data_IF_784648191563
#
_entry.id   IF_784648191563
#
_cell.length_a   1.000
_cell.length_b   1.000
_cell.length_c   1.000
_cell.angle_alpha   90.00
_cell.angle_beta   90.00
_cell.angle_gamma   90.00
#
_symmetry.space_group_name_H-M   'P 1'
#
loop_
_entity.id
_entity.type
_entity.pdbx_description
1 polymer ?
#
# COMPACT_ATOMS: atom_id res chain seq x y z
N UNK A 1 0.98 -39.91 13.55
CA UNK A 1 0.19 -38.68 14.03
C UNK A 1 -1.05 -37.67 13.10
N UNK A 2 -1.83 -38.00 13.27
CA UNK A 2 -2.88 -36.94 11.99
C UNK A 2 -2.07 -35.46 12.54
N UNK A 3 -1.59 -34.76 11.57
CA UNK A 3 -1.54 -33.22 11.50
C UNK A 3 -3.05 -32.57 11.69
N UNK A 4 -2.52 -31.82 12.71
CA UNK A 4 -3.41 -31.03 13.47
C UNK A 4 -3.57 -29.92 12.65
N UNK A 5 -4.91 -29.08 12.26
CA UNK A 5 -5.65 -28.47 11.84
C UNK A 5 -4.44 -27.04 10.96
N UNK A 6 -4.06 -26.73 12.14
CA UNK A 6 -3.22 -25.17 11.54
C UNK A 6 -1.70 -26.09 10.92
N UNK A 7 -1.52 -27.20 10.89
CA UNK A 7 -0.15 -27.61 10.16
C UNK A 7 -0.55 -28.06 8.74
N UNK A 8 -2.20 -28.72 9.17
CA UNK A 8 -2.57 -28.65 7.02
C UNK A 8 -2.71 -27.35 6.44
N UNK A 9 -3.46 -26.24 7.25
CA UNK A 9 -3.48 -24.86 6.49
C UNK A 9 -2.47 -23.99 6.47
N UNK A 10 -1.06 -24.46 7.15
CA UNK A 10 0.33 -23.97 6.65
C UNK A 10 1.15 -24.41 5.64
N UNK A 11 0.69 -25.96 5.41
CA UNK A 11 1.22 -26.61 4.37
C UNK A 11 0.07 -26.26 3.41
N UNK A 12 -0.74 -26.21 3.26
CA UNK A 12 -1.57 -25.33 1.80
C UNK A 12 -1.47 -24.34 1.62
N UNK A 13 -0.65 -23.30 2.45
CA UNK A 13 -0.35 -21.92 2.54
C UNK A 13 1.02 -22.05 1.28
N UNK A 14 1.34 -22.70 1.83
CA UNK A 14 3.12 -22.56 1.44
C UNK A 14 2.97 -23.19 -0.08
N UNK A 15 2.06 -24.26 -0.25
CA UNK A 15 1.62 -24.81 -1.26
C UNK A 15 1.32 -23.78 -2.76
N UNK A 16 0.27 -23.01 -2.12
CA UNK A 16 -0.03 -21.59 -2.97
C UNK A 16 0.96 -20.92 -3.39
N UNK A 17 2.14 -20.52 -2.33
CA UNK A 17 3.24 -19.71 -2.70
C UNK A 17 4.01 -20.33 -3.47
N UNK A 18 4.64 -21.57 -3.40
CA UNK A 18 5.16 -22.59 -4.63
C UNK A 18 4.78 -22.00 -5.89
N UNK A 19 3.14 -22.50 -5.98
CA UNK A 19 2.31 -21.97 -7.31
C UNK A 19 2.97 -20.96 -8.09
N UNK A 20 2.33 -19.77 -6.85
CA UNK A 20 2.73 -18.47 -7.43
C UNK A 20 4.20 -18.23 -7.76
N UNK A 21 5.02 -18.62 -7.40
CA UNK A 21 6.21 -18.41 -8.27
C UNK A 21 6.67 -19.32 -9.01
N UNK A 22 6.03 -20.43 -8.94
CA UNK A 22 6.14 -21.12 -10.23
C UNK A 22 5.30 -20.55 -11.82
N UNK A 23 4.60 -20.00 -11.38
CA UNK A 23 3.58 -19.13 -12.30
C UNK A 23 4.34 -18.01 -13.04
N UNK A 24 5.25 -17.32 -12.72
CA UNK A 24 6.24 -16.54 -12.82
C UNK A 24 5.14 -15.09 -12.62
N UNK A 25 4.36 -14.30 -11.24
CA UNK A 25 4.17 -13.69 -10.99
C UNK A 25 2.78 -13.22 -11.16
N UNK A 26 1.93 -12.20 -10.33
CA UNK A 26 0.49 -11.79 -10.64
C UNK A 26 0.19 -11.36 -11.91
N UNK A 27 0.51 -9.89 -12.55
CA UNK A 27 0.54 -10.22 -13.89
C UNK A 27 0.41 -10.44 -15.01
N UNK A 28 1.48 -11.97 -14.93
CA UNK A 28 1.00 -12.86 -16.14
C UNK A 28 -0.58 -13.43 -16.17
N UNK A 29 -0.86 -13.81 -14.49
CA UNK A 29 -2.62 -14.52 -14.42
C UNK A 29 -3.59 -13.36 -14.62
N UNK A 30 -3.20 -11.82 -14.42
CA UNK A 30 -4.27 -10.96 -14.77
C UNK A 30 -4.57 -10.64 -16.49
N UNK A 31 -3.52 -10.97 -17.43
CA UNK A 31 -3.22 -10.93 -18.77
C UNK A 31 -3.82 -12.54 -19.27
N UNK A 32 -3.59 -13.53 -18.13
CA UNK A 32 -4.31 -14.17 -18.79
C UNK A 32 -5.93 -14.67 -18.62
N UNK A 33 -6.47 -13.63 -17.62
CA UNK A 33 -7.49 -14.02 -17.08
C UNK A 33 -8.37 -12.19 -17.17
N UNK A 34 -7.67 -11.26 -18.46
CA UNK A 34 -8.28 -10.39 -18.73
C UNK A 34 -8.60 -9.53 -17.69
N UNK A 35 -8.06 -9.40 -16.64
CA UNK A 35 -8.82 -8.83 -15.13
C UNK A 35 -10.08 -9.57 -13.95
N UNK A 36 -10.66 -9.88 -14.91
CA UNK A 36 -11.60 -10.66 -13.89
C UNK A 36 -11.93 -11.63 -12.97
N UNK A 37 -10.47 -12.20 -12.88
CA UNK A 37 -10.49 -13.16 -12.09
C UNK A 37 -9.77 -12.70 -10.97
N UNK A 38 -10.66 -13.20 -9.61
CA UNK A 38 -9.96 -13.19 -8.54
C UNK A 38 -9.69 -14.42 -8.16
N UNK A 39 -7.89 -14.51 -8.17
CA UNK A 39 -6.99 -15.78 -7.60
C UNK A 39 -6.90 -15.84 -6.39
N UNK A 40 -7.18 -17.22 -6.08
CA UNK A 40 -7.33 -17.49 -4.47
C UNK A 40 -6.31 -18.86 -4.25
N UNK A 41 -6.09 -19.26 -5.55
CA UNK A 41 -4.83 -20.85 -5.79
C UNK A 41 -3.32 -20.03 -5.51
N UNK A 42 -3.03 -18.78 -5.51
CA UNK A 42 -1.82 -18.48 -5.48
C UNK A 42 -1.37 -17.12 -4.71
N UNK A 43 -0.79 -17.27 -3.58
CA UNK A 43 -0.01 -15.96 -2.79
C UNK A 43 1.61 -15.76 -3.22
N UNK A 44 1.51 -14.45 -3.81
CA UNK A 44 2.38 -13.86 -4.74
C UNK A 44 3.44 -12.90 -3.84
N UNK A 45 3.33 -12.64 -2.30
CA UNK A 45 4.14 -11.98 -1.60
C UNK A 45 4.76 -12.52 -0.52
N UNK A 46 5.42 -12.73 0.11
CA UNK A 46 5.85 -13.22 1.73
C UNK A 46 4.78 -12.71 2.74
N UNK A 47 4.83 -11.15 2.19
CA UNK A 47 3.83 -10.34 3.66
C UNK A 47 2.39 -10.72 3.34
N UNK A 48 1.60 -11.08 2.43
CA UNK A 48 0.39 -11.99 2.05
C UNK A 48 0.59 -13.18 2.88
N UNK A 49 1.55 -13.79 2.18
CA UNK A 49 1.27 -15.21 2.83
C UNK A 49 2.04 -15.39 4.36
N UNK A 50 2.31 -14.36 5.16
CA UNK A 50 2.20 -14.14 6.49
C UNK A 50 0.93 -13.64 7.46
N UNK A 51 0.34 -12.62 6.72
CA UNK A 51 -0.85 -12.33 6.82
C UNK A 51 -2.32 -12.81 7.19
N UNK A 52 -2.13 -14.45 6.01
CA UNK A 52 -2.94 -15.42 6.33
C UNK A 52 -2.73 -16.42 6.51
N UNK A 53 -1.49 -16.82 7.17
CA UNK A 53 -0.91 -17.64 8.04
C UNK A 53 -1.57 -17.21 9.46
N UNK A 54 -1.27 -16.31 9.76
CA UNK A 54 -1.60 -15.90 11.04
C UNK A 54 -2.86 -16.04 11.24
N UNK A 55 -3.90 -15.29 10.18
CA UNK A 55 -5.55 -15.83 10.06
C UNK A 55 -6.03 -16.50 10.06
N UNK A 56 -5.55 -17.93 9.14
CA UNK A 56 -5.63 -18.94 9.17
C UNK A 56 -5.42 -19.95 10.27
N UNK A 57 -4.44 -19.61 11.28
CA UNK A 57 -4.02 -19.84 13.01
C UNK A 57 -5.23 -19.70 13.60
N UNK A 58 -5.77 -18.55 13.59
CA UNK A 58 -6.68 -18.08 14.53
C UNK A 58 -8.59 -18.78 13.60
N UNK A 59 -8.12 -19.06 12.42
CA UNK A 59 -9.75 -19.95 11.91
C UNK A 59 -9.49 -21.20 12.44
N UNK A 60 -8.08 -21.95 12.53
CA UNK A 60 -8.22 -23.46 12.79
C UNK A 60 -8.43 -23.19 14.60
N UNK A 61 -8.21 -22.61 15.57
CA UNK A 61 -8.46 -22.42 16.72
C UNK A 61 -9.64 -22.28 16.76
N UNK A 62 -10.63 -21.59 16.05
CA UNK A 62 -12.14 -21.37 16.13
C UNK A 62 -12.59 -22.95 15.52
N UNK A 63 -11.87 -23.88 14.45
CA UNK A 63 -12.99 -24.70 13.67
C UNK A 63 -12.16 -26.38 15.37
N UNK A 64 -11.28 -25.88 15.77
CA UNK A 64 -10.81 -26.92 16.73
C UNK A 64 -11.84 -26.90 17.78
N UNK A 65 -12.42 -25.10 18.37
CA UNK A 65 -13.54 -25.38 19.35
C UNK A 65 -14.63 -25.55 18.61
N UNK A 66 -15.14 -25.84 17.38
CA UNK A 66 -16.14 -26.19 17.37
C UNK A 66 -16.00 -27.63 17.30
N UNK A 67 -15.27 -28.20 17.17
CA UNK A 67 -14.74 -30.07 17.47
C UNK A 67 -14.27 -30.44 15.98
N UNK A 68 -14.20 -29.71 14.81
CA UNK A 68 -13.81 -29.96 13.49
C UNK A 68 -12.35 -30.01 13.34
N UNK A 69 -12.15 -31.40 12.76
CA UNK A 69 -10.49 -31.88 12.64
C UNK A 69 -9.78 -31.95 11.18
N UNK A 70 -10.65 -31.84 9.85
CA UNK A 70 -10.61 -32.19 8.69
C UNK A 70 -10.56 -30.77 7.94
N UNK A 71 -10.42 -30.92 6.61
CA UNK A 71 -10.94 -29.65 5.93
C UNK A 71 -12.25 -29.77 5.16
N UNK A 72 -12.31 -31.17 5.04
CA UNK A 72 -13.63 -31.71 4.58
C UNK A 72 -14.87 -31.24 5.43
N UNK A 73 -14.73 -31.16 6.57
CA UNK A 73 -15.47 -31.10 7.81
C UNK A 73 -16.00 -29.34 7.58
N UNK A 74 -14.76 -28.97 7.06
CA UNK A 74 -15.33 -27.25 7.41
C UNK A 74 -16.27 -26.81 5.92
N UNK A 75 -17.33 -26.98 6.22
CA UNK A 75 -18.38 -25.93 5.47
C UNK A 75 -18.23 -24.80 5.28
N UNK A 76 -18.82 -23.72 3.86
CA UNK A 76 -19.02 -22.92 4.30
C UNK A 76 -20.20 -22.11 5.09
N UNK A 77 -20.65 -22.99 5.56
CA UNK A 77 -21.44 -22.41 6.78
C UNK A 77 -20.77 -21.99 7.88
N UNK A 78 -20.06 -23.24 8.17
CA UNK A 78 -18.72 -22.67 9.14
C UNK A 78 -17.61 -21.60 9.39
N UNK A 79 -17.64 -21.51 7.94
CA UNK A 79 -16.92 -20.03 7.99
C UNK A 79 -17.42 -18.91 7.89
N UNK A 80 -19.10 -18.67 7.55
CA UNK A 80 -20.04 -17.94 7.76
C UNK A 80 -20.17 -17.56 9.47
N UNK A 81 -19.94 -18.34 9.96
CA UNK A 81 -20.36 -18.50 11.12
C UNK A 81 -19.01 -17.90 12.15
N UNK A 82 -17.94 -18.50 11.62
CA UNK A 82 -16.37 -17.59 12.32
C UNK A 82 -16.50 -15.85 11.91
N UNK A 83 -17.21 -15.95 10.62
CA UNK A 83 -17.03 -14.26 10.28
C UNK A 83 -18.19 -13.44 11.43
N UNK A 84 -19.36 -14.22 11.84
CA UNK A 84 -20.05 -13.45 12.61
C UNK A 84 -19.41 -13.43 13.61
N UNK A 85 -18.78 -14.59 14.14
CA UNK A 85 -18.31 -14.96 15.91
C UNK A 85 -17.01 -13.40 15.78
N UNK A 86 -16.37 -13.22 15.08
CA UNK A 86 -15.14 -12.15 14.76
C UNK A 86 -16.33 -10.91 14.66
N UNK A 87 -17.41 -10.94 14.30
CA UNK A 87 -17.91 -9.22 14.54
C UNK A 87 -18.82 -9.07 15.66
N UNK A 88 -19.08 -10.17 16.55
CA UNK A 88 -19.75 -10.25 17.97
C UNK A 88 -18.59 -10.17 19.23
N UNK A 89 -17.27 -10.34 18.44
CA UNK A 89 -15.94 -10.21 19.06
C UNK A 89 -15.57 -8.47 19.47
N UNK A 90 -16.23 -7.46 18.70
CA UNK A 90 -16.15 -6.30 17.94
C UNK A 90 -15.42 -5.85 17.52
N UNK A 91 -14.38 -7.52 16.67
CA UNK A 91 -13.46 -6.91 15.46
C UNK A 91 -13.59 -5.59 14.72
N UNK A 92 -12.68 -4.84 14.25
CA UNK A 92 -13.14 -4.12 12.64
C UNK A 92 -13.60 -4.54 11.55
N UNK A 93 -14.41 -3.53 10.58
CA UNK A 93 -14.92 -4.59 9.44
C UNK A 93 -13.60 -4.70 8.46
N UNK A 94 -12.60 -4.18 8.79
CA UNK A 94 -10.99 -4.34 7.64
C UNK A 94 -10.87 -5.71 8.02
N UNK A 95 -10.69 -5.96 9.70
CA UNK A 95 -9.97 -6.79 9.94
C UNK A 95 -10.64 -8.22 9.47
N UNK A 96 -12.17 -8.46 9.29
CA UNK A 96 -13.37 -9.48 9.14
C UNK A 96 -13.11 -9.64 7.53
N UNK A 97 -13.08 -8.71 6.50
CA UNK A 97 -12.49 -8.63 5.46
C UNK A 97 -11.03 -9.17 5.13
N UNK A 98 -10.13 -9.39 6.26
CA UNK A 98 -9.25 -9.81 5.51
C UNK A 98 -9.11 -10.96 6.50
N UNK A 99 -9.43 -11.48 7.19
CA UNK A 99 -9.41 -12.56 7.76
C UNK A 99 -11.08 -13.63 6.82
N UNK A 100 -12.05 -13.23 5.90
CA UNK A 100 -12.65 -13.94 4.70
C UNK A 100 -11.83 -13.82 3.20
N UNK A 101 -10.88 -13.44 3.77
CA UNK A 101 -10.24 -13.19 2.50
C UNK A 101 -8.69 -14.45 2.60
N UNK A 102 -8.66 -14.83 3.60
CA UNK A 102 -7.87 -15.45 4.19
C UNK A 102 -8.43 -17.12 4.27
N UNK A 103 -9.54 -17.32 4.62
CA UNK A 103 -10.13 -18.15 4.38
C UNK A 103 -10.72 -18.92 3.06
N UNK A 104 -11.34 -17.71 2.20
CA UNK A 104 -11.34 -18.33 1.00
C UNK A 104 -9.82 -18.54 0.12
N UNK A 105 -8.27 -17.99 0.29
CA UNK A 105 -7.49 -18.27 0.18
C UNK A 105 -7.17 -19.77 0.43
N UNK A 106 -7.67 -20.00 1.39
CA UNK A 106 -7.43 -21.01 2.82
C UNK A 106 -8.43 -22.50 1.98
N UNK A 107 -9.63 -22.43 1.51
CA UNK A 107 -10.52 -23.10 1.12
C UNK A 107 -10.96 -23.24 -0.52
N UNK A 108 -11.01 -21.98 -1.00
CA UNK A 108 -11.07 -22.36 -2.49
C UNK A 108 -9.76 -22.57 -3.40
N UNK A 109 -8.86 -22.07 -2.63
CA UNK A 109 -7.52 -21.86 -3.05
C UNK A 109 -7.19 -23.55 -2.75
N UNK A 110 -7.57 -24.12 -1.68
CA UNK A 110 -7.28 -25.14 -1.59
C UNK A 110 -7.81 -25.98 -2.84
N UNK A 111 -8.63 -25.87 -2.85
CA UNK A 111 -10.47 -26.66 -3.58
C UNK A 111 -10.60 -27.51 -2.72
N UNK A 112 -11.14 -26.75 -1.65
CA UNK A 112 -12.48 -27.63 -0.73
C UNK A 112 -13.86 -26.62 -0.99
N UNK A 113 -13.60 -25.70 -1.76
CA UNK A 113 -14.79 -24.81 -2.04
C UNK A 113 -14.73 -24.55 -3.10
N UNK A 114 -15.91 -24.40 -4.27
CA UNK A 114 -16.04 -23.33 -5.40
C UNK A 114 -16.01 -21.86 -5.13
N UNK A 115 -15.60 -21.20 -6.24
CA UNK A 115 -15.76 -20.14 -6.30
C UNK A 115 -16.61 -19.65 -5.70
N UNK A 116 -18.17 -20.03 -5.83
CA UNK A 116 -19.71 -19.49 -5.97
C UNK A 116 -19.86 -19.53 -4.77
N UNK A 117 -19.18 -20.43 -3.63
CA UNK A 117 -19.08 -20.48 -2.27
C UNK A 117 -18.25 -18.98 -1.41
N UNK A 118 -17.81 -18.45 -1.37
CA UNK A 118 -16.68 -17.62 -1.32
C UNK A 118 -17.63 -16.86 -0.01
N UNK A 119 -16.69 -16.68 0.93
CA UNK A 119 -17.45 -15.37 1.98
C UNK A 119 -16.77 -14.52 1.03
N UNK A 120 -18.06 -13.30 1.45
CA UNK A 120 -18.70 -11.98 1.33
C UNK A 120 -18.74 -11.50 2.33
N UNK A 121 -17.41 -10.72 3.03
CA UNK A 121 -18.07 -10.37 4.59
C UNK A 121 -19.40 -9.24 4.37
N UNK A 122 -19.51 -8.39 3.60
CA UNK A 122 -21.29 -7.58 4.01
C UNK A 122 -22.24 -8.70 3.50
N UNK A 123 -22.49 -9.41 2.99
CA UNK A 123 -23.39 -10.64 2.71
C UNK A 123 -23.48 -11.01 4.01
N UNK A 124 -22.32 -11.38 4.88
CA UNK A 124 -22.28 -11.95 5.86
C UNK A 124 -22.70 -11.43 6.83
N UNK A 125 -22.23 -10.28 7.40
CA UNK A 125 -22.10 -9.72 8.51
C UNK A 125 -22.82 -8.79 8.51
N UNK A 126 -23.60 -8.46 7.75
CA UNK A 126 -24.75 -7.25 7.75
C UNK A 126 -24.07 -5.79 7.66
N UNK A 127 -22.75 -5.80 8.16
CA UNK A 127 -21.63 -5.12 7.88
C UNK A 127 -21.45 -3.96 7.23
N UNK A 128 -21.91 -2.58 7.36
CA UNK A 128 -21.76 -1.47 5.87
C UNK A 128 -20.21 -1.39 5.41
N UNK A 129 -20.12 -1.33 4.28
CA UNK A 129 -18.86 -1.37 3.57
C UNK A 129 -18.35 -0.25 4.43
N UNK A 130 -16.90 -0.45 4.45
CA UNK A 130 -16.08 0.84 5.10
C UNK A 130 -15.95 1.92 4.73
N UNK A 131 -16.64 2.54 5.56
CA UNK A 131 -17.01 3.97 5.47
C UNK A 131 -15.48 4.87 5.21
N UNK A 132 -15.71 6.43 4.83
CA UNK A 132 -14.52 7.05 5.49
C UNK A 132 -14.18 7.19 6.91
N UNK A 133 -14.85 6.61 7.78
CA UNK A 133 -14.68 6.94 9.34
C UNK A 133 -13.04 6.58 9.65
N UNK A 134 -12.62 6.00 8.92
CA UNK A 134 -11.05 6.18 8.63
C UNK A 134 -10.23 7.05 9.12
N UNK A 135 -10.38 8.32 8.39
CA UNK A 135 -10.67 9.64 8.17
C UNK A 135 -10.32 10.09 10.03
N UNK A 136 -11.45 10.25 10.39
CA UNK A 136 -11.91 10.19 11.51
C UNK A 136 -11.04 9.98 12.76
N UNK A 137 -10.85 8.22 12.85
CA UNK A 137 -9.84 7.82 13.72
C UNK A 137 -8.50 8.32 12.80
N UNK A 138 -7.83 8.93 12.10
CA UNK A 138 -6.64 9.36 11.67
C UNK A 138 -6.58 10.99 12.34
N UNK A 139 -7.84 11.73 12.22
CA UNK A 139 -8.00 12.63 13.40
C UNK A 139 -7.73 12.83 14.61
N UNK A 140 -7.51 11.55 15.32
CA UNK A 140 -7.42 11.21 16.63
C UNK A 140 -5.95 11.02 17.12
N UNK A 141 -5.40 11.04 15.78
CA UNK A 141 -3.78 10.32 15.91
C UNK A 141 -3.20 12.16 15.71
N UNK A 142 -1.66 12.28 16.68
CA UNK A 142 -0.87 13.21 16.58
C UNK A 142 -0.20 13.28 15.48
N UNK A 143 -0.46 14.99 15.23
CA UNK A 143 0.22 15.15 13.59
C UNK A 143 2.03 15.19 13.87
N UNK A 144 2.36 15.27 12.52
CA UNK A 144 4.12 15.35 12.98
C UNK A 144 4.57 16.65 14.13
N UNK A 145 4.15 17.47 14.01
CA UNK A 145 4.53 18.47 15.14
C UNK A 145 4.07 17.35 16.37
N UNK A 146 3.00 17.76 17.01
CA UNK A 146 2.63 16.76 18.03
C UNK A 146 3.38 15.51 18.55
N UNK A 147 3.73 14.85 17.12
CA UNK A 147 4.06 13.43 17.67
C UNK A 147 5.68 13.76 18.48
N UNK A 148 6.18 15.17 17.54
CA UNK A 148 7.67 15.01 17.61
C UNK A 148 8.32 16.03 19.35
N UNK A 149 6.91 16.93 19.66
CA UNK A 149 6.96 17.50 20.86
C UNK A 149 6.62 16.94 22.31
N UNK A 150 5.94 15.88 21.89
CA UNK A 150 5.18 14.42 22.46
C UNK A 150 6.69 13.63 23.14
N UNK A 151 7.73 13.47 22.21
CA UNK A 151 8.15 12.46 21.92
C UNK A 151 10.03 12.23 21.68
N UNK A 152 10.22 13.74 22.52
CA UNK A 152 11.36 14.60 21.88
C UNK A 152 12.74 13.66 22.42
N UNK A 153 13.04 12.95 23.10
CA UNK A 153 14.25 11.83 23.53
C UNK A 153 13.88 10.87 22.01
N UNK A 154 12.71 10.42 21.57
CA UNK A 154 12.48 9.50 20.46
C UNK A 154 12.66 10.54 19.27
N UNK A 155 12.46 11.23 19.03
CA UNK A 155 12.70 12.08 17.67
C UNK A 155 14.77 12.60 17.59
N UNK A 156 14.95 12.72 18.96
CA UNK A 156 16.52 12.79 18.57
C UNK A 156 16.89 11.60 18.69
N UNK A 157 16.45 10.65 18.68
CA UNK A 157 17.66 9.27 18.73
C UNK A 157 17.44 9.01 17.07
N UNK A 158 16.35 9.30 16.68
CA UNK A 158 16.06 8.80 14.94
C UNK A 158 15.36 10.22 14.23
N UNK A 159 16.04 11.29 14.52
CA UNK A 159 16.01 12.55 13.41
C UNK A 159 16.34 12.36 12.36
N UNK A 160 17.17 11.69 11.83
CA UNK A 160 17.82 11.67 10.30
C UNK A 160 16.99 10.44 9.59
N UNK A 161 15.71 9.84 10.09
CA UNK A 161 15.44 8.31 9.60
C UNK A 161 14.14 9.51 9.39
N UNK A 162 13.54 10.41 10.55
CA UNK A 162 12.06 10.78 10.66
C UNK A 162 11.94 12.24 9.88
N UNK A 163 13.04 12.99 9.61
CA UNK A 163 12.98 14.13 8.41
C UNK A 163 13.34 13.44 7.43
N UNK A 164 13.86 12.40 6.79
CA UNK A 164 14.24 11.75 5.50
C UNK A 164 12.98 11.72 5.32
N UNK A 165 11.97 10.72 6.21
CA UNK A 165 10.71 10.43 5.06
C UNK A 165 9.99 11.60 5.39
N UNK A 166 9.86 12.98 6.10
CA UNK A 166 9.46 14.27 6.12
C UNK A 166 9.84 14.96 4.97
N UNK A 167 11.19 14.68 4.44
CA UNK A 167 11.72 15.41 3.08
C UNK A 167 10.81 14.92 2.20
N UNK A 168 10.75 13.43 1.88
CA UNK A 168 10.90 12.95 1.02
C UNK A 168 9.35 11.78 1.00
N UNK A 169 8.95 12.07 1.71
CA UNK A 169 7.11 11.47 1.93
C UNK A 169 7.52 9.39 1.91
N UNK A 170 8.86 9.39 2.44
CA UNK A 170 9.20 7.78 1.98
C UNK A 170 8.34 6.93 3.23
N UNK A 171 7.74 5.61 2.34
CA UNK A 171 7.50 4.69 3.47
C UNK A 171 8.32 3.65 3.83
N UNK A 172 8.54 3.12 5.39
CA UNK A 172 9.40 2.73 5.88
C UNK A 172 10.39 2.02 5.00
N UNK A 173 9.87 0.80 4.37
CA UNK A 173 10.59 -0.04 3.18
C UNK A 173 10.82 0.88 1.92
N UNK A 174 10.47 1.85 1.78
CA UNK A 174 11.42 2.44 0.95
C UNK A 174 12.65 3.16 1.30
N UNK A 175 12.87 3.58 2.86
CA UNK A 175 13.62 3.95 3.56
C UNK A 175 14.94 3.07 3.97
N UNK A 176 14.54 1.68 4.59
CA UNK A 176 15.48 0.66 4.96
C UNK A 176 15.88 -0.70 3.96
N UNK A 177 14.89 -0.59 2.95
CA UNK A 177 15.19 -1.27 2.08
C UNK A 177 13.85 -2.60 2.17
N UNK A 178 14.20 -3.69 1.70
CA UNK A 178 13.30 -4.71 1.62
C UNK A 178 13.68 -6.07 2.03
N UNK A 179 13.39 -6.96 2.61
CA UNK A 179 14.34 -8.06 2.40
C UNK A 179 14.60 -8.66 1.61
N UNK A 180 13.69 -8.66 0.38
CA UNK A 180 13.78 -9.73 -1.00
C UNK A 180 15.38 -8.94 -1.88
N UNK A 181 15.90 -8.07 -1.54
CA UNK A 181 17.20 -7.09 -1.66
C UNK A 181 18.01 -7.41 -1.17
N UNK A 182 18.08 -8.36 -0.47
CA UNK A 182 19.13 -7.56 0.96
C UNK A 182 19.29 -5.81 1.29
N UNK A 183 18.03 -5.35 1.62
CA UNK A 183 18.07 -4.29 2.33
C UNK A 183 18.68 -2.80 0.74
N UNK A 184 19.19 -3.37 0.09
CA UNK A 184 19.68 -2.74 -0.75
C UNK A 184 18.69 -1.77 -1.79
N UNK A 185 17.38 -2.03 -1.72
CA UNK A 185 16.50 -1.24 -1.99
C UNK A 185 15.92 0.22 -1.76
N UNK A 186 16.92 0.39 -0.37
CA UNK A 186 16.25 1.36 0.80
C UNK A 186 17.63 3.17 0.21
N UNK A 187 16.87 3.22 0.79
CA UNK A 187 17.55 5.07 0.55
C UNK A 187 18.80 4.74 0.92
N UNK A 188 19.95 5.17 0.16
CA UNK A 188 21.20 4.79 0.40
C UNK A 188 22.19 5.53 -0.61
N UNK A 189 23.13 5.50 -1.20
CA UNK A 189 24.37 6.18 -1.45
C UNK A 189 24.08 6.15 -3.09
N UNK A 190 22.89 5.44 -3.43
CA UNK A 190 22.77 5.48 -5.12
C UNK A 190 21.49 5.97 -5.62
N UNK A 191 20.78 7.00 -4.31
CA UNK A 191 19.44 7.20 -4.05
C UNK A 191 19.26 8.72 -4.17
N UNK A 192 20.07 9.82 -4.40
CA UNK A 192 19.65 10.93 -4.14
C UNK A 192 20.43 11.52 -5.21
N UNK A 193 20.26 12.55 -6.00
CA UNK A 193 20.27 13.27 -7.09
C UNK A 193 19.88 14.87 -6.91
N UNK A 194 21.17 15.55 -8.13
CA UNK A 194 20.27 17.17 -7.84
C UNK A 194 19.10 16.66 -9.34
N UNK A 195 17.75 17.71 -9.33
CA UNK A 195 17.68 18.02 -10.26
C UNK A 195 18.07 18.84 -11.10
N UNK A 196 17.62 19.26 -12.06
CA UNK A 196 18.41 20.17 -13.32
C UNK A 196 17.51 21.98 -12.49
N UNK A 197 16.60 21.85 -11.43
CA UNK A 197 16.21 23.17 -10.69
C UNK A 197 16.88 23.19 -9.83
N UNK A 198 17.84 22.23 -8.97
CA UNK A 198 18.48 22.65 -8.02
C UNK A 198 17.72 21.75 -7.03
N UNK A 199 17.06 21.34 -6.97
CA UNK A 199 16.67 20.21 -5.99
C UNK A 199 17.26 19.33 -5.92
N UNK A 200 16.45 18.46 -4.35
CA UNK A 200 17.12 16.82 -4.06
C UNK A 200 16.18 16.00 -4.55
N UNK A 201 16.19 14.99 -5.74
CA UNK A 201 15.60 14.10 -5.52
C UNK A 201 16.10 12.54 -5.04
N UNK A 202 14.39 11.99 -4.39
CA UNK A 202 14.92 10.80 -4.24
C UNK A 202 14.54 9.77 -5.33
N UNK A 203 15.12 8.64 -5.36
CA UNK A 203 14.68 7.97 -6.47
C UNK A 203 14.76 6.41 -5.60
N UNK A 204 13.10 5.55 -5.82
CA UNK A 204 13.01 4.38 -5.21
C UNK A 204 11.60 3.49 -5.77
N UNK A 205 11.86 2.69 -5.59
CA UNK A 205 10.61 1.47 -5.64
C UNK A 205 9.68 1.27 -4.81
N UNK A 206 8.19 1.83 -5.01
CA UNK A 206 7.18 1.44 -4.59
C UNK A 206 6.33 0.73 -3.97
N UNK A 207 5.54 0.39 -3.31
CA UNK A 207 4.58 -0.45 -3.21
C UNK A 207 4.40 -1.28 -4.74
N UNK A 208 4.66 -2.61 -4.87
CA UNK A 208 4.14 -3.08 -6.21
C UNK A 208 5.75 -3.01 -7.53
N UNK A 209 6.83 -2.64 -6.87
CA UNK A 209 7.69 -2.56 -7.59
C UNK A 209 7.58 -1.29 -8.80
N UNK A 210 6.95 -0.19 -8.46
CA UNK A 210 6.92 1.50 -9.17
C UNK A 210 7.92 1.94 -8.81
N UNK A 211 8.79 2.40 -9.63
CA UNK A 211 10.11 3.60 -9.80
C UNK A 211 9.05 4.35 -9.62
N UNK A 212 10.06 5.64 -8.55
CA UNK A 212 9.25 6.87 -8.44
C UNK A 212 11.02 7.96 -8.10
N UNK A 213 10.57 9.07 -8.50
CA UNK A 213 11.40 10.07 -8.62
C UNK A 213 10.78 10.98 -7.85
N UNK A 214 11.14 11.29 -6.38
CA UNK A 214 10.75 12.28 -5.35
C UNK A 214 11.76 13.55 -5.16
N UNK A 215 10.31 14.52 -5.21
CA UNK A 215 11.18 15.74 -4.98
C UNK A 215 11.27 15.96 -3.00
N UNK A 216 12.52 16.53 -2.61
CA UNK A 216 12.46 17.32 -1.20
C UNK A 216 11.28 18.28 -1.29
N UNK A 217 11.10 18.60 0.33
CA UNK A 217 10.43 19.21 0.61
C UNK A 217 11.44 20.24 0.30
N UNK A 218 11.10 22.00 0.26
CA UNK A 218 11.93 23.17 0.16
C UNK A 218 12.61 23.08 1.12
N UNK A 219 11.91 23.58 2.57
CA UNK A 219 12.30 23.39 4.26
C UNK A 219 12.90 23.03 4.36
N UNK A 220 13.31 21.46 4.19
CA UNK A 220 13.94 20.31 4.78
C UNK A 220 14.78 20.15 3.45
N UNK A 221 15.29 21.15 2.44
CA UNK A 221 16.03 20.95 1.57
C UNK A 221 17.63 20.96 2.15
N UNK A 222 17.80 22.25 3.01
CA UNK A 222 19.73 22.62 3.51
C UNK A 222 19.55 21.69 4.32
N UNK A 223 18.55 20.80 5.00
CA UNK A 223 19.17 19.91 6.28
C UNK A 223 19.33 18.17 5.48
N UNK A 224 18.62 17.96 4.59
CA UNK A 224 19.06 17.02 3.80
C UNK A 224 20.20 17.23 2.75
N UNK A 225 20.47 18.26 2.62
CA UNK A 225 22.26 18.81 2.17
C UNK A 225 23.22 18.75 3.06
N UNK A 226 23.05 18.99 4.22
CA UNK A 226 23.89 18.89 5.38
C UNK A 226 24.24 17.05 5.79
N UNK A 227 23.28 16.12 5.39
CA UNK A 227 22.95 14.94 6.00
C UNK A 227 23.69 14.06 5.04
N UNK A 228 23.40 14.14 3.73
CA UNK A 228 23.29 13.24 2.42
C UNK A 228 24.26 14.46 1.62
N UNK A 229 25.11 15.32 1.16
CA UNK A 229 25.46 16.49 0.39
C UNK A 229 26.38 15.66 -0.43
N UNK A 230 27.64 14.43 0.20
CA UNK A 230 28.62 13.79 -0.11
C UNK A 230 27.87 12.88 -1.66
N UNK A 231 27.06 12.64 -0.56
CA UNK A 231 25.92 11.32 -1.65
C UNK A 231 24.95 12.35 -2.81
N UNK A 232 24.80 12.76 -2.91
CA UNK A 232 23.83 13.50 -4.07
C UNK A 232 24.95 14.15 -5.29
N UNK A 233 24.15 13.11 -6.54
CA UNK A 233 25.10 12.64 -7.07
C UNK A 233 24.25 13.96 -8.61
N UNK A 234 25.05 13.99 -9.61
CA UNK A 234 24.54 14.81 -10.18
C UNK A 234 23.25 14.46 -11.20
N UNK A 235 22.53 15.08 -12.19
CA UNK A 235 20.82 14.93 -12.47
C UNK A 235 21.21 14.52 -13.85
N UNK A 236 22.71 14.39 -13.90
CA UNK A 236 22.85 13.44 -15.62
C UNK A 236 22.57 11.83 -15.09
N UNK A 237 23.34 11.33 -14.03
CA UNK A 237 23.29 10.12 -13.56
C UNK A 237 21.85 9.48 -13.27
N UNK A 238 21.33 10.44 -13.35
CA UNK A 238 19.50 10.40 -12.25
C UNK A 238 19.41 9.34 -12.95
N UNK A 239 18.39 7.73 -12.67
CA UNK A 239 17.73 7.00 -13.74
C UNK A 239 16.56 7.55 -14.14
N UNK A 240 16.27 7.04 -15.07
CA UNK A 240 14.96 7.50 -15.79
C UNK A 240 13.58 6.38 -15.82
N UNK A 241 14.09 5.42 -15.48
CA UNK A 241 12.90 4.00 -15.46
C UNK A 241 13.91 3.37 -14.18
N UNK A 242 12.42 2.38 -14.01
CA UNK A 242 12.88 1.04 -13.19
C UNK A 242 14.23 -0.10 -13.91
N UNK A 243 14.57 -0.10 -14.84
CA UNK A 243 15.84 -0.57 -15.30
C UNK A 243 17.00 -0.32 -14.93
N UNK A 244 16.95 0.45 -14.98
CA UNK A 244 18.64 1.64 -14.96
C UNK A 244 18.45 1.72 -13.44
N UNK A 245 17.41 2.45 -12.80
CA UNK A 245 17.48 2.21 -11.06
C UNK A 245 18.00 0.64 -10.71
N UNK A 246 17.17 -0.31 -11.15
CA UNK A 246 18.32 -1.57 -10.32
C UNK A 246 19.07 -1.82 -10.62
N UNK A 247 19.95 -1.51 -12.23
CA UNK A 247 20.92 -1.80 -12.30
C UNK A 247 22.24 -1.21 -11.25
N UNK A 248 22.01 0.31 -10.99
CA UNK A 248 22.35 1.35 -10.01
C UNK A 248 22.52 0.64 -8.67
N UNK A 249 20.99 0.24 -8.01
CA UNK A 249 20.60 -0.18 -6.81
C UNK A 249 21.45 -1.71 -6.55
N UNK A 250 22.19 -2.50 -7.46
CA UNK A 250 23.01 -3.88 -7.28
C UNK A 250 24.36 -2.70 -5.99
N UNK A 251 24.78 -1.86 -6.37
CA UNK A 251 25.81 -1.75 -5.74
C UNK A 251 25.45 -0.64 -4.21
N UNK A 252 24.40 0.05 -4.24
CA UNK A 252 23.93 0.71 -3.53
C UNK A 252 24.25 0.25 -1.42
N UNK A 253 24.58 1.15 -0.91
CA UNK A 253 25.03 1.41 0.39
C UNK A 253 23.42 1.94 1.67
N UNK A 254 22.20 1.36 1.75
CA UNK A 254 21.54 1.92 2.50
C UNK A 254 22.00 2.71 3.93
N UNK A 255 21.58 3.93 4.09
CA UNK A 255 22.32 4.74 4.88
C UNK A 255 21.63 3.93 6.45
N UNK A 256 20.07 3.38 6.43
CA UNK A 256 19.96 2.64 7.56
C UNK A 256 19.62 1.32 7.35
N UNK A 257 20.42 0.50 8.48
CA UNK A 257 20.22 -1.25 8.90
C UNK A 257 18.47 -1.33 9.13
N UNK A 258 18.17 -0.25 9.67
CA UNK A 258 16.91 -0.57 10.00
C UNK A 258 15.99 0.66 10.17
N UNK A 259 14.92 0.52 10.79
CA UNK A 259 13.35 0.90 11.51
C UNK A 259 12.71 0.78 12.55
N UNK A 260 13.14 1.53 13.73
CA UNK A 260 11.80 1.10 14.87
C UNK A 260 10.45 0.68 14.61
N UNK A 261 9.94 0.15 14.69
CA UNK A 261 8.57 -0.23 14.92
C UNK A 261 7.67 1.15 15.53
N UNK A 262 7.87 1.73 16.61
CA UNK A 262 7.57 2.79 17.37
C UNK A 262 7.73 3.79 16.74
N UNK A 263 8.21 4.47 15.67
CA UNK A 263 8.31 5.93 15.18
C UNK A 263 7.04 5.17 13.74
N UNK A 264 5.87 6.38 13.54
CA UNK A 264 5.22 6.29 12.99
C UNK A 264 5.32 6.99 11.86
N UNK A 265 5.71 6.30 10.90
CA UNK A 265 5.73 6.56 9.25
C UNK A 265 4.66 7.36 8.87
N UNK A 266 3.62 6.80 8.64
CA UNK A 266 2.41 7.71 8.20
C UNK A 266 2.24 8.66 8.65
N UNK A 267 2.73 9.19 10.02
CA UNK A 267 1.92 11.04 10.08
C UNK A 267 3.02 11.80 9.18
N UNK A 268 4.72 11.12 9.34
CA UNK A 268 6.18 11.94 8.91
C UNK A 268 5.53 11.98 7.17
N UNK A 269 4.62 10.94 6.80
CA UNK A 269 4.57 11.45 5.77
C UNK A 269 3.09 12.03 4.82
N UNK A 270 2.31 12.04 5.73
CA UNK A 270 1.04 12.95 6.04
C UNK A 270 1.64 14.59 6.12
N UNK A 271 2.52 14.67 7.20
CA UNK A 271 3.40 15.98 6.85
C UNK A 271 4.16 16.44 5.49
N UNK A 272 4.74 15.48 4.50
CA UNK A 272 5.21 15.77 3.47
C UNK A 272 4.29 15.84 2.74
N UNK A 273 3.18 15.41 2.57
CA UNK A 273 2.32 15.45 1.77
C UNK A 273 1.43 17.00 1.75
N UNK A 274 0.81 16.94 2.90
CA UNK A 274 0.52 18.24 3.18
C UNK A 274 1.52 19.84 2.69
N UNK A 275 2.80 19.77 3.25
CA UNK A 275 4.01 20.75 3.17
C UNK A 275 3.80 20.91 1.24
N UNK A 276 4.47 19.58 0.81
CA UNK A 276 4.40 19.51 -0.92
C UNK A 276 3.15 20.42 -1.49
N UNK A 277 1.81 19.77 -0.95
CA UNK A 277 0.87 20.37 -1.85
C UNK A 277 0.79 21.74 -1.88
N UNK A 278 1.44 22.21 -1.13
CA UNK A 278 1.08 24.08 -0.54
C UNK A 278 2.40 24.03 -1.54
N UNK A 279 3.45 24.01 -1.87
CA UNK A 279 4.57 24.31 -2.76
C UNK A 279 4.18 23.96 -4.24
N UNK A 280 3.19 23.11 -4.62
CA UNK A 280 2.73 22.46 -5.73
C UNK A 280 1.63 23.28 -6.07
N UNK A 281 0.60 24.08 -5.08
CA UNK A 281 -0.28 24.78 -5.39
C UNK A 281 -0.05 26.16 -5.46
N UNK A 282 0.94 26.42 -5.48
CA UNK A 282 2.16 27.88 -5.97
C UNK A 282 2.45 27.97 -7.77
N UNK A 283 2.61 26.70 -8.31
CA UNK A 283 2.75 26.08 -9.72
C UNK A 283 1.96 26.50 -10.64
N UNK A 284 2.33 26.62 -11.85
CA UNK A 284 1.22 26.58 -12.45
C UNK A 284 1.05 25.45 -13.74
N UNK A 285 -0.23 25.31 -13.86
CA UNK A 285 -0.24 24.16 -14.82
C UNK A 285 -0.83 24.09 -15.74
N UNK A 286 -0.42 23.61 -17.05
CA UNK A 286 -1.39 23.68 -18.25
C UNK A 286 -1.67 22.08 -18.71
N UNK A 287 -2.12 22.27 -19.97
CA UNK A 287 -2.89 21.13 -20.57
C UNK A 287 -3.44 20.06 -19.90
N UNK A 288 -3.58 19.18 -20.59
CA UNK A 288 -5.35 17.73 -20.59
C UNK A 288 -4.69 16.50 -19.75
N UNK A 289 -4.78 15.96 -18.57
CA UNK A 289 -4.54 14.49 -18.71
C UNK A 289 -5.21 13.62 -19.12
N UNK A 290 -4.93 12.74 -19.97
CA UNK A 290 -6.11 11.49 -20.29
C UNK A 290 -6.18 10.34 -18.79
N UNK A 291 -6.82 10.29 -18.70
CA UNK A 291 -7.55 8.99 -17.94
C UNK A 291 -8.07 8.20 -18.45
N UNK A 292 -7.87 6.86 -18.69
CA UNK A 292 -8.61 5.57 -19.44
C UNK A 292 -9.16 4.45 -17.99
N UNK A 293 -10.61 3.99 -17.88
CA UNK A 293 -10.45 3.17 -17.20
C UNK A 293 -11.66 2.35 -17.71
N UNK A 294 -11.92 1.33 -17.11
CA UNK A 294 -13.03 0.20 -17.68
C UNK A 294 -14.67 0.69 -17.01
N UNK A 295 -15.51 0.92 -17.10
CA UNK A 295 -16.66 1.74 -16.74
C UNK A 295 -17.46 0.39 -16.98
N UNK A 296 -17.83 -0.12 -15.78
CA UNK A 296 -19.01 -1.70 -16.00
C UNK A 296 -20.34 -0.45 -16.98
N UNK A 297 -21.13 -1.23 -16.93
CA UNK A 297 -22.04 -0.99 -18.09
C UNK A 297 -23.29 -1.98 -18.30
N UNK A 298 -24.73 -1.86 -18.14
CA UNK A 298 -25.83 -3.10 -18.08
C UNK A 298 -25.66 -2.75 -19.21
N UNK A 299 -26.04 -3.92 -20.66
CA UNK A 299 -26.73 -4.08 -21.77
C UNK A 299 -27.79 -3.77 -21.68
N UNK A 300 -28.70 -2.93 -22.12
CA UNK A 300 -29.96 -2.48 -22.49
C UNK A 300 -30.88 -3.98 -22.69
N UNK A 301 -30.49 -4.75 -24.26
CA UNK A 301 -30.66 -5.95 -24.25
C UNK A 301 -30.55 -6.73 -23.70
N UNK A 302 -29.43 -7.72 -23.26
CA UNK A 302 -29.12 -8.57 -23.08
C UNK A 302 -29.21 -8.40 -21.57
N UNK A 303 -29.37 -7.48 -20.50
CA UNK A 303 -29.59 -7.34 -18.99
C UNK A 303 -28.17 -7.43 -18.47
N UNK A 304 -27.18 -8.25 -19.22
CA UNK A 304 -26.11 -8.40 -18.85
C UNK A 304 -24.92 -7.50 -18.59
N UNK A 305 -23.53 -7.39 -17.61
CA UNK A 305 -22.34 -6.43 -17.50
C UNK A 305 -21.80 -6.62 -18.43
N UNK A 306 -20.89 -5.68 -19.15
CA UNK A 306 -19.98 -5.50 -19.78
C UNK A 306 -18.69 -4.43 -19.32
N UNK A 307 -17.74 -4.50 -19.29
CA UNK A 307 -17.02 -3.34 -19.24
C UNK A 307 -16.56 -2.58 -20.84
N UNK A 308 -16.98 -1.48 -20.55
CA UNK A 308 -16.39 -0.30 -21.83
C UNK A 308 -15.29 0.39 -21.30
N UNK A 309 -14.12 0.46 -22.56
CA UNK A 309 -12.80 1.49 -22.19
C UNK A 309 -13.62 2.89 -21.70
N UNK A 310 -13.62 3.81 -20.91
CA UNK A 310 -14.56 5.18 -21.30
C UNK A 310 -12.71 6.17 -20.92
N UNK A 311 -12.56 7.22 -21.45
CA UNK A 311 -11.17 7.82 -21.41
C UNK A 311 -12.23 9.39 -20.66
N UNK A 312 -11.51 9.93 -19.56
CA UNK A 312 -11.91 11.30 -19.17
C UNK A 312 -10.23 12.12 -19.19
N UNK A 313 -10.80 13.29 -19.83
CA UNK A 313 -10.10 14.65 -19.52
C UNK A 313 -9.72 15.63 -17.87
N UNK A 314 -8.95 15.65 -17.72
CA UNK A 314 -8.72 16.22 -16.78
C UNK A 314 -7.74 17.86 -16.93
N UNK A 315 -8.26 18.81 -16.65
CA UNK A 315 -7.76 20.06 -17.83
C UNK A 315 -6.70 20.19 -15.87
N UNK A 316 -5.25 20.16 -16.54
CA UNK A 316 -4.56 20.52 -14.98
C UNK A 316 -4.36 21.99 -14.33
N UNK A 317 -4.83 22.73 -14.70
CA UNK A 317 -5.12 24.29 -14.45
C UNK A 317 -6.56 24.09 -13.21
N UNK A 318 -7.69 23.18 -13.63
CA UNK A 318 -8.72 23.18 -13.03
C UNK A 318 -8.68 23.42 -11.77
N UNK A 319 -8.99 24.29 -11.13
CA UNK A 319 -9.50 23.68 -8.93
C UNK A 319 -9.87 22.69 -9.38
N UNK A 320 -9.86 22.11 -8.12
CA UNK A 320 -9.77 20.52 -7.39
C UNK A 320 -9.81 20.80 -5.79
N UNK A 321 -10.30 19.91 -5.49
CA UNK A 321 -10.77 20.39 -3.62
C UNK A 321 -10.36 18.50 -3.16
N UNK A 322 -10.10 18.52 -2.39
CA UNK A 322 -9.69 17.21 -1.53
C UNK A 322 -9.53 17.37 0.53
N UNK A 323 -10.32 17.33 1.15
CA UNK A 323 -10.69 17.75 2.49
C UNK A 323 -10.40 19.39 2.10
N UNK A 324 -10.13 19.88 3.24
CA UNK A 324 -9.64 21.33 3.20
C UNK A 324 -9.01 21.78 1.99
N UNK A 325 -7.80 20.99 1.61
CA UNK A 325 -7.10 21.65 0.77
C UNK A 325 -7.63 21.50 -1.01
N UNK A 326 -7.33 23.08 -1.19
CA UNK A 326 -7.89 23.56 -2.50
C UNK A 326 -6.76 23.89 -3.41
N UNK A 327 -6.56 23.21 -4.40
CA UNK A 327 -5.64 23.18 -5.59
C UNK A 327 -5.68 23.05 -6.99
N UNK A 328 -4.83 23.19 -8.19
CA UNK A 328 -5.20 23.23 -9.32
C UNK A 328 -4.81 21.44 -9.30
N UNK A 329 -5.48 20.93 -10.25
CA UNK A 329 -5.54 19.42 -10.32
C UNK A 329 -4.29 18.41 -10.36
N UNK A 330 -3.56 19.28 -11.70
CA UNK A 330 -1.66 18.99 -11.75
C UNK A 330 -1.07 19.35 -10.25
N UNK A 331 -0.98 19.66 -9.46
CA UNK A 331 -0.80 19.64 -8.48
C UNK A 331 -1.09 18.55 -7.09
N UNK A 332 -2.49 18.23 -6.90
CA UNK A 332 -2.74 16.53 -6.35
C UNK A 332 -2.27 15.68 -7.31
N UNK A 333 -2.04 15.90 -8.71
CA UNK A 333 -1.47 14.91 -9.51
C UNK A 333 -0.42 14.49 -9.29
N UNK A 334 0.28 15.41 -9.44
CA UNK A 334 2.36 15.02 -9.30
C UNK A 334 2.43 14.70 -7.73
N UNK A 335 1.37 15.61 -6.47
CA UNK A 335 1.58 14.89 -5.48
C UNK A 335 1.23 13.19 -5.53
N UNK A 336 0.48 12.77 -6.13
CA UNK A 336 0.36 11.33 -6.55
C UNK A 336 0.80 11.21 -6.86
N UNK A 337 1.98 11.45 -7.53
CA UNK A 337 3.13 10.45 -8.57
C UNK A 337 4.25 10.21 -7.19
N UNK A 338 4.65 11.72 -6.66
CA UNK A 338 5.34 11.72 -5.60
C UNK A 338 5.21 10.91 -4.56
N UNK A 339 4.22 10.53 -4.03
CA UNK A 339 3.13 9.80 -3.19
C UNK A 339 3.19 8.20 -3.42
N UNK A 340 3.55 7.60 -4.92
CA UNK A 340 3.17 6.44 -5.68
C UNK A 340 2.06 5.63 -5.89
N UNK A 341 1.10 6.49 -5.53
CA UNK A 341 -0.21 6.31 -5.91
C UNK A 341 -1.02 6.28 -7.22
N UNK A 342 -0.86 7.35 -8.12
CA UNK A 342 -1.28 7.99 -9.71
C UNK A 342 -3.29 7.41 -8.88
N UNK A 343 -3.42 7.96 -7.78
CA UNK A 343 -5.12 8.10 -7.85
C UNK A 343 -4.76 9.09 -7.01
N UNK A 344 -5.80 10.31 -7.36
CA UNK A 344 -6.24 11.22 -6.31
C UNK A 344 -7.13 10.92 -4.73
N UNK A 345 -7.90 9.22 -5.13
CA UNK A 345 -8.77 9.05 -3.84
C UNK A 345 -7.96 8.91 -2.88
N UNK A 346 -6.53 8.27 -2.94
CA UNK A 346 -5.53 8.03 -1.64
C UNK A 346 -5.07 9.05 -1.07
N UNK A 347 -5.19 10.24 -1.99
CA UNK A 347 -4.39 11.85 -1.16
C UNK A 347 -5.32 11.71 0.25
N UNK A 348 -6.49 11.91 0.35
CA UNK A 348 -7.51 11.73 1.09
C UNK A 348 -6.65 11.30 2.20
N UNK A 349 -6.53 10.08 2.75
CA UNK A 349 -5.74 9.29 3.34
C UNK A 349 -4.32 10.08 4.03
N UNK A 350 -3.62 11.27 3.17
CA UNK A 350 -2.88 11.73 3.90
C UNK A 350 -3.29 13.00 3.95
N UNK A 351 -4.03 14.34 3.40
CA UNK A 351 -4.21 15.34 3.32
C UNK A 351 -5.60 15.69 4.78
N UNK A 352 -6.23 14.74 5.21
CA UNK A 352 -7.23 14.65 5.97
C UNK A 352 -8.07 15.08 5.70
N UNK A 353 -9.39 15.81 6.65
CA UNK A 353 -10.62 16.77 6.75
C UNK A 353 -10.10 17.89 7.79
N UNK A 354 -8.62 17.95 7.67
CA UNK A 354 -8.38 19.08 8.11
C UNK A 354 -7.38 19.35 9.76
N UNK A 355 -6.44 18.62 9.69
CA UNK A 355 -5.66 18.96 11.04
C UNK A 355 -4.30 19.87 10.30
N UNK A 356 -4.54 21.33 10.20
CA UNK A 356 -2.92 21.52 10.02
C UNK A 356 -1.65 21.05 10.87
N UNK A 357 -0.75 21.20 10.41
CA UNK A 357 0.62 20.92 10.49
C UNK A 357 1.45 22.48 10.76
#
# INVERSE_FOLDING_TARGET
>A
MPKNLKNRFRTELIRQRRNARQFGGRDKLKKLHEGKYTDYSHIYSDRSYQAHLGRSRKFADYCKNQGLKTFEEITPEVGKNYLIYERNQGLSVSTIASDALAVNHLMIGGGYWKNSQRLIKSKITGMPKRSNKIYQQREKSLNSTEWRERYPSYYQKYQGQIDTIRAFGLRRRELVGGSSYHGKDGLGKNSLYWSKSGRIMAVTLGKGGKFRQIECRLDLQPKMQKLYGEYIRPTNEMPRNKAEYMRIMRTNKPFYGGYSHSIPSHIFRADYAQFKLRELASKSFSGSRVYSYSKRIKSPQSGKYHYVRTVKYHNLSKQYQIGIYKAPYGAFYKLSEYMGHNRLDVLQSYLGEGREN
#
